data_IF_154664884098
#
_entry.id   IF_154664884098
#
_cell.length_a   1.000
_cell.length_b   1.000
_cell.length_c   1.000
_cell.angle_alpha   90.00
_cell.angle_beta   90.00
_cell.angle_gamma   90.00
#
_symmetry.space_group_name_H-M   'P 1'
#
loop_
_entity.id
_entity.type
_entity.pdbx_description
1 polymer ?
#
# COMPACT_ATOMS: atom_id res chain seq x y z
N UNK A 1 22.86 -12.55 -0.39
CA UNK A 1 21.84 -12.12 -1.46
C UNK A 1 21.70 -12.58 -2.61
N UNK A 2 20.80 -13.34 -2.76
CA UNK A 2 20.26 -14.17 -3.55
C UNK A 2 20.36 -13.05 -5.47
N UNK A 3 21.10 -13.63 -6.64
CA UNK A 3 20.46 -13.13 -7.37
C UNK A 3 18.56 -12.75 -8.12
N UNK A 4 18.67 -12.05 -8.72
CA UNK A 4 16.86 -11.82 -8.79
C UNK A 4 16.65 -12.81 -9.99
N UNK A 5 15.70 -13.06 -10.46
CA UNK A 5 15.40 -14.74 -11.49
C UNK A 5 15.50 -13.67 -12.49
N UNK A 6 16.12 -14.44 -13.84
CA UNK A 6 16.26 -14.10 -14.78
C UNK A 6 15.15 -12.88 -15.87
N UNK A 7 13.82 -13.95 -15.57
CA UNK A 7 12.89 -13.25 -16.41
C UNK A 7 12.22 -11.64 -16.10
N UNK A 8 13.04 -11.10 -15.02
CA UNK A 8 12.47 -9.97 -14.87
C UNK A 8 13.36 -8.90 -15.30
N UNK A 9 14.18 -9.12 -16.58
CA UNK A 9 14.89 -7.88 -17.10
C UNK A 9 13.89 -7.59 -18.24
N UNK A 10 13.36 -6.28 -17.92
CA UNK A 10 12.24 -5.76 -18.41
C UNK A 10 10.80 -5.06 -17.07
N UNK A 11 10.87 -6.22 -16.48
CA UNK A 11 8.89 -5.81 -15.44
C UNK A 11 9.86 -4.59 -14.26
N UNK A 12 9.43 -3.38 -14.66
CA UNK A 12 9.15 -1.98 -13.95
C UNK A 12 8.76 -2.47 -12.98
N UNK A 13 9.11 -1.95 -11.36
CA UNK A 13 8.73 -2.53 -10.18
C UNK A 13 8.13 -1.03 -9.63
N UNK A 14 7.21 -0.77 -9.38
CA UNK A 14 6.65 0.72 -9.16
C UNK A 14 6.74 0.36 -7.41
N UNK A 15 6.92 1.94 -6.55
CA UNK A 15 6.62 1.93 -5.15
C UNK A 15 5.73 1.54 -4.69
N UNK A 16 4.74 0.95 -3.97
CA UNK A 16 3.29 1.50 -3.98
C UNK A 16 3.14 2.40 -2.78
N UNK A 17 4.26 3.17 -2.18
CA UNK A 17 4.03 3.90 -1.28
C UNK A 17 4.16 5.70 -2.16
N UNK A 18 4.88 5.48 -2.70
CA UNK A 18 4.99 7.26 -3.17
C UNK A 18 5.21 7.19 -5.25
N UNK A 19 4.37 5.85 -5.80
CA UNK A 19 4.03 5.58 -7.03
C UNK A 19 5.23 5.76 -8.03
N UNK A 20 6.39 5.32 -7.61
CA UNK A 20 7.57 5.91 -8.42
C UNK A 20 8.39 4.51 -8.78
N UNK A 21 9.56 4.56 -9.74
CA UNK A 21 9.79 3.64 -10.33
C UNK A 21 11.04 3.17 -9.62
N UNK A 22 11.11 1.80 -8.96
CA UNK A 22 12.34 1.32 -8.11
C UNK A 22 13.19 0.90 -9.62
N UNK A 23 14.48 1.37 -9.10
CA UNK A 23 15.34 0.94 -9.67
C UNK A 23 15.94 -0.15 -9.61
N UNK A 24 16.33 -1.10 -10.61
CA UNK A 24 16.58 -2.18 -10.93
C UNK A 24 18.12 -2.43 -9.88
N UNK A 25 18.99 -1.54 -9.54
CA UNK A 25 20.11 -1.19 -8.99
C UNK A 25 19.82 -1.11 -7.76
N UNK A 26 18.88 0.02 -7.57
CA UNK A 26 18.27 0.12 -5.94
C UNK A 26 17.28 -0.79 -4.56
N UNK A 27 18.12 -1.38 -3.26
CA UNK A 27 17.74 -2.07 -2.32
C UNK A 27 15.88 -1.75 -2.26
N UNK A 28 15.04 -2.52 -2.60
CA UNK A 28 13.88 -2.54 -2.13
C UNK A 28 13.33 -3.19 -0.63
N UNK A 29 12.16 -3.32 -0.51
CA UNK A 29 11.19 -4.36 0.58
C UNK A 29 10.34 -4.74 -0.43
N UNK A 30 10.03 -6.01 -0.61
CA UNK A 30 8.81 -6.98 -0.91
C UNK A 30 7.92 -7.62 0.07
N UNK A 31 6.44 -7.23 0.41
CA UNK A 31 5.83 -7.77 1.80
C UNK A 31 4.65 -8.43 0.20
N UNK A 32 4.80 -9.93 0.79
CA UNK A 32 3.54 -10.80 0.54
C UNK A 32 2.42 -10.93 1.53
N UNK A 33 1.17 -10.10 0.78
CA UNK A 33 0.29 -10.26 1.71
C UNK A 33 -0.85 -11.59 1.42
N UNK A 34 -0.88 -12.28 2.72
CA UNK A 34 -1.48 -13.63 1.91
C UNK A 34 -3.10 -13.29 2.14
N UNK A 35 -3.53 -13.45 0.91
CA UNK A 35 -5.41 -13.04 1.48
C UNK A 35 -5.98 -14.42 1.99
N UNK A 36 -6.21 -14.42 2.80
CA UNK A 36 -7.20 -15.67 3.35
C UNK A 36 -8.22 -16.86 2.71
N UNK A 37 -8.72 -16.38 1.49
CA UNK A 37 -9.33 -17.36 0.73
C UNK A 37 -9.13 -16.83 -1.18
N UNK A 38 -7.73 -16.05 -1.26
CA UNK A 38 -7.78 -16.30 -2.47
C UNK A 38 -5.92 -15.75 -2.98
N UNK A 39 -5.49 -15.51 -4.26
CA UNK A 39 -4.36 -15.01 -4.39
C UNK A 39 -3.95 -14.07 -3.75
N UNK A 40 -2.46 -14.22 -3.31
CA UNK A 40 -2.31 -13.10 -2.01
C UNK A 40 -1.76 -12.19 -3.03
N UNK A 41 -1.16 -11.08 -2.88
CA UNK A 41 -0.58 -9.71 -3.68
C UNK A 41 1.14 -9.97 -3.14
N UNK A 42 1.53 -9.14 -3.64
CA UNK A 42 3.13 -8.92 -3.77
C UNK A 42 3.06 -7.45 -3.85
N UNK A 43 3.58 -6.72 -2.82
CA UNK A 43 4.09 -5.58 -3.28
C UNK A 43 4.84 -4.48 -2.73
N UNK A 44 5.88 -4.08 -2.99
CA UNK A 44 7.04 -3.43 -3.63
C UNK A 44 7.07 -1.93 -3.13
N UNK A 45 8.45 -1.57 -2.45
CA UNK A 45 8.19 -0.73 -1.69
C UNK A 45 9.97 0.04 -1.47
N UNK A 46 10.87 1.01 -1.73
CA UNK A 46 11.84 1.40 -1.68
C UNK A 46 12.27 1.07 0.33
N UNK A 47 13.40 0.99 0.35
CA UNK A 47 14.01 0.69 1.42
C UNK A 47 13.73 1.98 2.11
N UNK A 48 14.09 3.04 1.76
CA UNK A 48 13.87 4.61 2.06
C UNK A 48 12.76 5.80 1.66
N UNK A 49 11.94 4.66 1.21
CA UNK A 49 10.35 5.34 0.67
C UNK A 49 10.29 6.05 2.20
N UNK A 50 10.12 7.82 1.78
CA UNK A 50 9.65 8.66 3.14
C UNK A 50 8.11 7.75 3.42
N UNK A 51 8.09 7.97 4.99
CA UNK A 51 6.80 7.03 5.94
C UNK A 51 5.71 8.25 5.09
N UNK A 52 4.75 7.98 4.14
CA UNK A 52 4.02 8.37 4.26
C UNK A 52 2.66 9.33 5.15
N UNK A 53 3.12 10.08 5.64
CA UNK A 53 2.42 10.70 6.75
C UNK A 53 0.48 9.67 6.61
N UNK A 54 0.71 8.91 8.27
CA UNK A 54 -0.48 8.38 8.40
C UNK A 54 -1.64 9.53 7.82
N UNK A 55 -2.45 9.21 7.09
CA UNK A 55 -4.02 9.97 6.68
C UNK A 55 -4.42 9.66 8.04
N UNK A 56 -4.52 10.88 8.89
CA UNK A 56 -5.54 10.34 9.60
C UNK A 56 -6.80 9.91 9.52
N UNK A 57 -7.04 8.54 10.06
CA UNK A 57 -7.78 7.23 9.76
C UNK A 57 -9.11 9.04 10.29
N UNK A 58 -10.02 9.01 9.00
CA UNK A 58 -11.10 9.55 9.62
C UNK A 58 -11.86 8.70 11.16
N UNK A 59 -11.85 9.41 11.78
CA UNK A 59 -12.66 8.90 13.33
C UNK A 59 -13.73 8.20 13.11
N UNK A 60 -14.35 7.37 14.07
CA UNK A 60 -15.20 6.75 13.40
C UNK A 60 -16.42 8.10 13.62
N UNK A 61 -17.09 8.34 12.90
CA UNK A 61 -18.24 8.76 12.27
C UNK A 61 -18.51 8.65 13.29
N UNK A 62 -18.87 10.38 14.12
CA UNK A 62 -19.55 10.64 15.29
C UNK A 62 -20.92 10.25 14.91
N UNK A 63 -21.91 8.97 14.97
CA UNK A 63 -23.18 8.72 15.09
C UNK A 63 -24.19 9.48 16.05
N UNK A 64 -24.16 10.61 16.02
CA UNK A 64 -24.57 11.49 17.12
C UNK A 64 -25.05 12.62 16.10
N UNK A 65 -25.89 12.77 15.00
CA UNK A 65 -27.24 13.53 14.35
C UNK A 65 -28.20 13.33 15.37
N UNK A 66 -28.68 13.91 16.18
CA UNK A 66 -30.04 14.21 16.45
C UNK A 66 -31.31 14.45 15.35
N UNK A 67 -32.33 13.53 15.57
CA UNK A 67 -33.37 13.69 14.22
C UNK A 67 -34.14 14.69 14.33
N UNK A 68 -34.24 15.42 13.34
CA UNK A 68 -35.06 17.00 13.54
C UNK A 68 -36.83 16.47 13.88
N UNK A 69 -37.18 16.42 14.81
CA UNK A 69 -38.36 16.18 15.52
C UNK A 69 -39.42 16.90 14.17
N UNK A 70 -40.51 16.55 13.15
CA UNK A 70 -41.76 16.73 12.23
C UNK A 70 -42.40 16.73 12.96
N UNK A 71 -43.39 17.21 13.57
CA UNK A 71 -44.57 16.84 13.85
C UNK A 71 -45.66 18.08 13.21
N UNK A 72 -46.62 17.23 13.19
CA UNK A 72 -47.79 17.51 12.02
C UNK A 72 -48.93 18.26 13.15
#
# INVERSE_FOLDING_TARGET
>A
MGPLPPDLKGTRVYCVRCDQLIHPDEPYDTHIHHGASGPGSTTHTHKQCPKRPRRPTPGPANRSQPKPDHRP
#
